data_IF_850473747990
#
_entry.id   IF_850473747990
#
_cell.length_a   1.000
_cell.length_b   1.000
_cell.length_c   1.000
_cell.angle_alpha   90.00
_cell.angle_beta   90.00
_cell.angle_gamma   90.00
#
_symmetry.space_group_name_H-M   'P 1'
#
loop_
_entity.id
_entity.type
_entity.pdbx_description
1 polymer ?
#
# COMPACT_ATOMS: atom_id res chain seq x y z
N UNK A 1 14.99 -15.33 5.61
CA UNK A 1 13.51 -15.73 6.04
C UNK A 1 12.48 -14.52 4.92
N UNK A 2 11.75 -14.90 3.93
CA UNK A 2 11.22 -13.65 3.34
C UNK A 2 10.15 -13.15 4.40
N UNK A 3 9.58 -11.98 4.13
CA UNK A 3 8.88 -11.64 4.70
C UNK A 3 7.45 -10.73 4.66
N UNK A 4 6.50 -11.15 4.71
CA UNK A 4 5.18 -11.01 3.68
C UNK A 4 4.67 -9.60 4.58
N UNK A 5 4.33 -8.88 3.73
CA UNK A 5 3.79 -7.59 4.11
C UNK A 5 2.05 -7.06 4.45
N UNK A 6 1.47 -7.22 4.90
CA UNK A 6 -0.22 -7.88 5.41
C UNK A 6 -0.91 -6.49 5.54
N UNK A 7 -1.70 -5.87 5.18
CA UNK A 7 -2.08 -4.62 5.31
C UNK A 7 -3.74 -5.16 6.48
N UNK A 8 -4.06 -4.16 7.38
CA UNK A 8 -4.53 -4.34 8.25
C UNK A 8 -5.40 -2.80 8.23
N UNK A 9 -6.54 -2.99 8.34
CA UNK A 9 -7.64 -1.87 9.06
C UNK A 9 -7.73 -1.61 10.20
N UNK A 10 -7.53 -0.40 11.41
CA UNK A 10 -7.63 -0.57 12.16
C UNK A 10 -9.08 0.05 13.03
N UNK A 11 -9.60 0.13 11.80
CA UNK A 11 -11.16 0.30 12.15
C UNK A 11 -12.14 -0.90 11.58
N UNK A 12 -11.74 -1.91 11.35
CA UNK A 12 -12.46 -3.21 10.76
C UNK A 12 -12.74 -3.69 12.22
N UNK A 13 -14.19 -4.13 12.34
CA UNK A 13 -14.48 -4.64 13.82
C UNK A 13 -14.09 -5.83 14.32
N UNK A 14 -13.75 -6.82 13.53
CA UNK A 14 -13.38 -8.14 13.56
C UNK A 14 -11.50 -7.93 13.94
N UNK A 15 -10.46 -7.19 12.93
CA UNK A 15 -9.03 -6.63 12.93
C UNK A 15 -8.62 -6.31 14.18
N UNK A 16 -9.47 -5.46 14.60
CA UNK A 16 -9.09 -4.58 15.51
C UNK A 16 -9.37 -5.09 17.11
N UNK A 17 -9.93 -5.69 17.46
CA UNK A 17 -10.04 -6.41 18.78
C UNK A 17 -8.96 -7.34 19.03
N UNK A 18 -8.27 -8.09 18.04
CA UNK A 18 -7.15 -8.69 17.82
C UNK A 18 -6.03 -8.25 17.95
N UNK A 19 -5.91 -7.19 17.10
CA UNK A 19 -4.80 -6.68 17.53
C UNK A 19 -4.76 -5.50 18.98
N UNK A 20 -5.94 -4.69 19.48
CA UNK A 20 -5.63 -4.51 21.05
C UNK A 20 -5.43 -5.36 22.10
N UNK A 21 -5.60 -7.11 21.60
CA UNK A 21 -5.38 -7.93 22.39
C UNK A 21 -3.99 -8.75 22.86
N UNK A 22 -2.83 -7.66 21.48
CA UNK A 22 -1.73 -7.76 22.10
C UNK A 22 -1.12 -9.44 21.54
N UNK A 23 -1.86 -9.86 20.51
CA UNK A 23 -1.32 -10.72 20.08
C UNK A 23 -0.40 -10.75 19.46
N UNK A 24 0.93 -11.63 19.50
CA UNK A 24 1.94 -11.88 18.83
C UNK A 24 2.07 -12.29 17.63
N UNK A 25 2.24 -11.64 16.34
CA UNK A 25 2.12 -11.99 14.71
C UNK A 25 3.38 -12.73 14.89
N UNK A 26 3.75 -13.71 14.10
CA UNK A 26 4.42 -14.70 13.51
C UNK A 26 5.17 -14.00 13.12
N UNK A 27 6.51 -13.43 13.18
CA UNK A 27 7.66 -12.62 12.87
C UNK A 27 8.21 -13.12 11.06
N UNK A 28 7.35 -13.82 10.34
CA UNK A 28 7.31 -14.00 8.77
C UNK A 28 6.57 -12.81 8.56
N UNK A 29 5.14 -12.15 8.72
CA UNK A 29 4.63 -11.35 8.72
C UNK A 29 4.88 -9.75 9.52
N UNK A 30 4.80 -9.18 8.39
CA UNK A 30 4.76 -7.65 8.92
C UNK A 30 3.84 -6.84 8.87
N UNK A 31 3.19 -6.12 9.63
CA UNK A 31 2.06 -5.57 9.43
C UNK A 31 2.26 -4.25 8.43
N UNK A 32 1.13 -3.65 7.98
CA UNK A 32 0.49 -2.40 7.51
C UNK A 32 -0.21 -2.09 7.71
N UNK A 33 0.06 -0.38 8.27
CA UNK A 33 -1.05 0.05 8.76
C UNK A 33 -1.97 0.91 7.81
N UNK A 34 -3.28 0.06 6.98
CA UNK A 34 -4.14 0.20 5.91
C UNK A 34 -4.88 1.97 6.32
N UNK A 35 -5.28 2.90 5.94
CA UNK A 35 -5.71 4.04 6.26
C UNK A 35 -6.59 4.67 5.21
N UNK A 36 -7.15 3.63 4.21
CA UNK A 36 -7.89 4.15 3.40
C UNK A 36 -9.60 4.67 3.85
N UNK A 37 -10.02 4.06 5.11
CA UNK A 37 -11.02 4.55 5.63
C UNK A 37 -10.96 6.23 6.17
N UNK A 38 -10.03 6.28 6.74
CA UNK A 38 -9.63 7.85 7.36
C UNK A 38 -9.87 8.66 6.09
N UNK A 39 -8.98 8.18 4.74
CA UNK A 39 -8.66 8.83 4.08
C UNK A 39 -10.03 9.38 3.29
N UNK A 40 -10.56 8.19 2.95
CA UNK A 40 -11.74 8.39 1.79
C UNK A 40 -13.35 8.66 2.95
N UNK A 41 -13.17 7.98 3.55
CA UNK A 41 -14.51 7.44 4.55
C UNK A 41 -15.04 8.59 5.43
N UNK A 42 -14.29 9.54 5.18
CA UNK A 42 -14.70 11.15 6.43
C UNK A 42 -15.83 11.71 5.48
N UNK A 43 -17.05 12.10 6.60
CA UNK A 43 -17.51 12.13 7.36
C UNK A 43 -17.66 10.74 8.42
N UNK A 44 -18.33 9.75 7.68
CA UNK A 44 -18.82 8.26 7.84
C UNK A 44 -18.03 7.43 8.95
N UNK A 45 -16.84 7.55 8.90
CA UNK A 45 -15.26 6.78 9.75
C UNK A 45 -15.21 7.69 10.95
N UNK A 46 -15.63 8.96 10.84
CA UNK A 46 -15.50 9.67 11.99
C UNK A 46 -16.05 9.03 13.17
N UNK A 47 -17.44 8.06 13.28
CA UNK A 47 -18.69 7.69 14.06
C UNK A 47 -17.22 6.37 14.67
N UNK A 48 -16.31 5.84 13.71
CA UNK A 48 -15.98 4.64 14.03
C UNK A 48 -15.14 5.10 14.85
N UNK A 49 -14.11 5.94 14.43
CA UNK A 49 -13.16 6.79 15.39
C UNK A 49 -13.41 7.19 16.92
N UNK A 50 -14.78 7.84 16.86
CA UNK A 50 -15.18 8.04 18.23
C UNK A 50 -16.24 6.78 18.90
N UNK A 51 -15.98 5.81 18.52
CA UNK A 51 -16.22 4.55 19.20
C UNK A 51 -15.41 3.88 19.40
N UNK A 52 -13.91 4.31 19.33
CA UNK A 52 -12.71 3.91 19.81
C UNK A 52 -12.09 4.86 20.83
N UNK A 53 -12.99 6.10 20.94
CA UNK A 53 -12.58 6.84 22.30
C UNK A 53 -11.81 8.46 21.60
N UNK A 54 -12.02 8.39 20.43
CA UNK A 54 -11.07 9.61 19.48
C UNK A 54 -11.75 10.61 19.73
N UNK A 55 -12.07 11.96 19.89
CA UNK A 55 -12.51 13.36 19.95
C UNK A 55 -13.23 14.01 18.40
N UNK A 56 -13.49 13.15 17.54
CA UNK A 56 -13.08 13.79 15.96
C UNK A 56 -14.87 14.12 15.92
N UNK A 57 -15.29 15.26 14.82
CA UNK A 57 -16.24 16.38 14.94
C UNK A 57 -15.99 15.57 13.00
N UNK A 58 -17.36 15.53 12.28
CA UNK A 58 -17.44 15.44 11.18
C UNK A 58 -16.95 16.06 10.25
N UNK A 59 -16.79 17.67 10.71
CA UNK A 59 -16.19 18.76 10.10
C UNK A 59 -14.63 18.74 10.76
N UNK A 60 -14.04 18.26 10.12
CA UNK A 60 -12.66 18.11 10.19
C UNK A 60 -11.98 19.78 10.88
N UNK A 61 -11.77 19.65 12.16
CA UNK A 61 -11.15 20.79 13.02
C UNK A 61 -9.75 20.63 13.61
N UNK A 62 -9.12 21.45 14.26
CA UNK A 62 -7.41 21.26 14.67
C UNK A 62 -7.92 19.83 15.86
N UNK A 63 -8.84 19.81 16.62
CA UNK A 63 -8.70 19.45 17.70
C UNK A 63 -8.43 17.87 16.85
N UNK A 64 -9.88 17.99 15.69
CA UNK A 64 -10.06 16.27 14.97
C UNK A 64 -9.18 16.00 14.38
N UNK A 65 -7.50 16.61 13.83
CA UNK A 65 -6.43 16.51 13.19
C UNK A 65 -5.79 16.13 14.22
N UNK A 66 -5.72 16.54 16.24
CA UNK A 66 -4.75 16.01 16.73
C UNK A 66 -4.94 14.80 17.46
N UNK A 67 -6.48 14.32 17.12
CA UNK A 67 -6.97 12.93 17.43
C UNK A 67 -6.39 11.93 16.42
N UNK A 68 -6.26 12.52 15.28
CA UNK A 68 -6.47 11.12 14.33
C UNK A 68 -4.77 11.13 14.29
N UNK A 69 -4.02 12.36 14.91
CA UNK A 69 -2.34 12.40 14.56
C UNK A 69 -2.29 11.08 15.71
N UNK A 70 -3.20 10.84 17.54
CA UNK A 70 -3.01 10.50 18.55
C UNK A 70 -3.35 8.76 18.18
N UNK A 71 -4.53 8.54 16.86
CA UNK A 71 -4.80 7.32 16.46
C UNK A 71 -4.15 6.74 15.92
N UNK A 72 -3.68 7.71 14.95
CA UNK A 72 -1.96 7.02 14.48
C UNK A 72 -0.59 6.27 15.28
N UNK A 73 -0.79 7.53 16.08
CA UNK A 73 0.83 7.07 17.05
C UNK A 73 0.23 5.83 17.70
N UNK A 74 -1.25 5.87 18.18
CA UNK A 74 -1.69 4.97 19.31
C UNK A 74 -1.58 3.20 17.93
N UNK A 75 -1.59 3.26 17.30
CA UNK A 75 -1.66 2.02 16.35
C UNK A 75 -0.77 1.61 15.70
N UNK A 76 0.57 2.90 15.47
CA UNK A 76 1.56 2.62 15.25
C UNK A 76 2.53 1.77 16.44
N UNK A 77 2.35 2.40 17.40
CA UNK A 77 2.98 1.53 18.58
C UNK A 77 2.50 0.32 18.69
N UNK A 78 1.35 -0.04 18.40
CA UNK A 78 0.73 -1.56 18.61
C UNK A 78 1.32 -2.64 17.62
N UNK A 79 1.21 -1.96 16.48
CA UNK A 79 1.17 -2.79 15.19
C UNK A 79 2.54 -2.79 14.18
N UNK A 80 3.37 -1.89 15.10
CA UNK A 80 4.70 -1.92 14.63
C UNK A 80 4.71 -2.01 13.17
N UNK A 81 4.05 -0.85 12.08
CA UNK A 81 3.81 -1.23 10.79
C UNK A 81 4.83 -1.18 9.97
N UNK A 82 5.42 -1.73 8.73
CA UNK A 82 6.70 -1.89 8.06
C UNK A 82 6.36 -0.12 7.03
N UNK A 83 5.02 0.14 6.81
CA UNK A 83 4.68 1.65 6.15
C UNK A 83 3.40 1.65 6.61
N UNK A 84 3.05 2.84 6.50
CA UNK A 84 1.23 3.24 6.15
C UNK A 84 0.51 3.03 4.45
N UNK A 85 -0.37 2.93 4.43
CA UNK A 85 -0.70 2.43 3.37
C UNK A 85 -2.32 2.75 2.96
N UNK A 86 -2.40 3.58 1.72
CA UNK A 86 -3.54 4.00 1.08
C UNK A 86 -4.06 3.64 -0.55
N UNK A 87 -5.07 3.41 -0.97
CA UNK A 87 -5.43 3.40 -1.83
C UNK A 87 -6.33 4.26 -2.92
N UNK A 88 -5.42 5.69 -3.29
CA UNK A 88 -6.33 6.52 -4.34
C UNK A 88 -7.80 6.04 -5.39
N UNK A 89 -8.51 6.50 -5.31
CA UNK A 89 -8.51 6.67 -6.72
C UNK A 89 -7.82 7.19 -7.99
N UNK A 90 -8.09 6.62 -8.84
CA UNK A 90 -7.39 7.14 -10.51
C UNK A 90 -7.82 9.16 -10.61
N UNK A 91 -8.93 9.37 -10.04
CA UNK A 91 -9.28 10.48 -9.93
C UNK A 91 -8.30 11.45 -8.59
N UNK A 92 -7.61 11.15 -7.91
CA UNK A 92 -6.95 11.44 -6.71
C UNK A 92 -6.35 12.62 -7.19
N UNK A 93 -6.73 13.71 -6.29
CA UNK A 93 -6.04 14.97 -6.63
C UNK A 93 -5.57 15.64 -5.10
N UNK A 94 -4.40 15.90 -5.03
CA UNK A 94 -4.01 17.06 -3.92
C UNK A 94 -3.03 17.88 -4.55
N UNK A 95 -3.25 18.90 -3.77
CA UNK A 95 -3.69 19.65 -2.85
C UNK A 95 -5.10 19.94 -3.36
N UNK A 96 -6.25 19.93 -2.49
CA UNK A 96 -7.74 20.19 -2.49
C UNK A 96 -8.29 20.19 -0.67
N UNK A 97 -9.17 20.73 -1.16
CA UNK A 97 -10.06 21.11 0.40
C UNK A 97 -11.10 20.21 0.65
N UNK A 98 -11.26 19.20 -0.33
CA UNK A 98 -11.49 17.82 0.82
C UNK A 98 -11.22 17.47 2.06
N UNK A 99 -12.21 17.19 2.93
CA UNK A 99 -11.33 16.39 4.53
C UNK A 99 -10.29 15.38 4.25
N UNK A 100 -10.65 14.37 3.34
CA UNK A 100 -9.20 13.75 3.15
C UNK A 100 -8.13 14.22 3.12
N UNK A 101 -8.35 15.72 2.22
CA UNK A 101 -6.75 15.82 1.77
C UNK A 101 -6.06 16.85 2.93
N UNK A 102 -7.28 17.75 3.54
CA UNK A 102 -6.94 17.76 5.26
C UNK A 102 -6.31 17.15 6.15
N UNK A 103 -7.30 16.11 6.04
CA UNK A 103 -6.26 14.62 7.15
C UNK A 103 -5.09 14.14 6.58
N UNK A 104 -4.95 14.28 4.81
CA UNK A 104 -4.06 13.71 4.90
C UNK A 104 -2.65 14.70 4.97
N UNK A 105 -2.59 16.07 4.55
CA UNK A 105 -1.74 17.32 4.94
C UNK A 105 -1.60 17.27 6.26
N UNK A 106 -2.55 17.59 6.90
CA UNK A 106 -2.07 17.82 8.70
C UNK A 106 -2.46 16.53 9.36
N UNK A 107 -2.55 15.28 9.09
CA UNK A 107 -2.38 14.23 10.29
C UNK A 107 -1.40 13.22 9.75
N UNK A 108 -1.67 12.64 8.55
CA UNK A 108 -0.95 11.53 7.73
C UNK A 108 0.37 12.00 7.35
N UNK A 109 0.77 13.02 6.97
CA UNK A 109 1.91 13.39 6.25
C UNK A 109 2.97 13.46 7.54
N UNK A 110 2.59 14.37 8.23
CA UNK A 110 3.45 14.90 9.56
C UNK A 110 3.49 13.97 10.90
N UNK A 111 2.60 12.52 10.59
CA UNK A 111 2.64 11.59 11.32
C UNK A 111 3.81 10.53 10.90
N UNK A 112 3.66 10.45 9.52
CA UNK A 112 4.70 9.51 8.68
C UNK A 112 6.02 9.82 8.61
N UNK A 113 6.20 11.04 8.85
CA UNK A 113 7.45 12.27 9.11
C UNK A 113 8.12 11.17 10.46
N UNK A 114 7.36 12.49 11.69
CA UNK A 114 7.36 11.71 12.96
C UNK A 114 8.11 10.25 13.25
N UNK A 115 6.78 9.42 12.40
CA UNK A 115 7.51 8.17 13.30
C UNK A 115 8.60 7.37 11.89
N UNK A 116 9.08 7.84 11.00
CA UNK A 116 9.59 7.54 10.14
C UNK A 116 9.41 6.73 9.22
N UNK A 117 8.13 6.58 9.08
CA UNK A 117 6.76 5.70 8.31
C UNK A 117 6.79 6.30 6.91
N UNK A 118 7.25 5.43 5.99
CA UNK A 118 7.24 5.62 4.27
C UNK A 118 5.10 5.79 4.18
N UNK A 119 4.98 6.15 3.57
CA UNK A 119 3.62 5.86 3.06
C UNK A 119 3.38 5.92 1.61
N UNK A 120 3.05 4.47 1.36
CA UNK A 120 2.66 3.70 0.43
C UNK A 120 1.35 4.47 -0.43
N UNK A 121 1.33 4.68 -1.67
CA UNK A 121 0.18 5.12 -1.88
C UNK A 121 0.11 4.16 -3.22
N UNK A 122 -1.32 3.42 -3.47
CA UNK A 122 -1.60 2.57 -4.65
C UNK A 122 -2.84 3.27 -5.29
N UNK A 123 -1.95 3.71 -6.48
CA UNK A 123 -2.88 4.82 -7.15
C UNK A 123 -3.47 4.09 -8.72
N UNK A 124 -4.81 4.34 -8.53
CA UNK A 124 -5.58 3.98 -10.46
C UNK A 124 -6.52 3.16 -10.20
N UNK A 125 -7.35 2.72 -8.64
CA UNK A 125 -8.57 1.92 -9.11
C UNK A 125 -10.13 2.93 -9.29
N UNK A 126 -10.44 2.13 -10.69
CA UNK A 126 -12.15 3.25 -10.48
C UNK A 126 -12.66 2.07 -10.10
N UNK A 127 -13.73 1.93 -9.18
CA UNK A 127 -14.59 1.43 -8.96
C UNK A 127 -15.26 1.36 -9.35
N UNK A 128 -16.17 -0.33 -9.12
CA UNK A 128 -17.71 -0.51 -9.82
C UNK A 128 -17.51 -0.27 -11.42
N UNK A 129 -16.76 -0.59 -12.31
CA UNK A 129 -16.72 -0.70 -13.56
C UNK A 129 -17.70 -1.38 -14.23
N UNK A 130 -18.25 -2.31 -13.55
CA UNK A 130 -18.85 -3.67 -13.80
C UNK A 130 -20.09 -3.66 -12.16
N UNK A 131 -21.12 -2.99 -12.11
CA UNK A 131 -21.39 -3.29 -10.67
C UNK A 131 -22.07 -4.35 -10.05
N UNK A 132 -22.35 -5.66 -11.44
CA UNK A 132 -23.40 -6.76 -10.98
C UNK A 132 -21.51 -7.59 -10.40
N UNK A 133 -20.64 -7.23 -10.55
CA UNK A 133 -19.79 -8.00 -10.19
C UNK A 133 -18.89 -7.40 -8.55
N UNK A 134 -19.68 -6.34 -8.33
CA UNK A 134 -19.15 -5.86 -6.94
C UNK A 134 -17.82 -5.54 -6.45
N UNK A 135 -16.99 -5.87 -5.78
CA UNK A 135 -15.72 -5.68 -5.62
C UNK A 135 -15.12 -5.99 -6.63
N UNK A 136 -15.18 -7.48 -7.55
CA UNK A 136 -14.57 -7.79 -8.46
C UNK A 136 -15.27 -7.18 -9.47
N UNK A 137 -15.66 -6.15 -9.62
CA UNK A 137 -16.04 -4.87 -10.52
C UNK A 137 -15.26 -3.91 -10.86
N UNK A 138 -14.28 -4.18 -9.59
CA UNK A 138 -13.16 -2.58 -9.88
C UNK A 138 -12.64 -2.96 -11.28
N UNK A 139 -11.99 -1.81 -11.34
CA UNK A 139 -10.79 -1.76 -12.78
C UNK A 139 -10.14 -0.83 -12.39
N UNK A 140 -9.69 -0.56 -14.10
CA UNK A 140 -8.39 0.67 -14.00
C UNK A 140 -8.66 1.96 -14.71
N UNK A 141 -8.29 2.88 -13.59
CA UNK A 141 -8.54 4.28 -14.76
C UNK A 141 -6.82 4.87 -14.90
N UNK A 142 -6.33 5.51 -15.58
CA UNK A 142 -5.34 6.17 -15.76
C UNK A 142 -5.31 7.35 -14.71
N UNK A 143 -4.20 7.75 -14.31
CA UNK A 143 -4.50 9.08 -12.98
C UNK A 143 -3.49 10.18 -13.42
N UNK A 144 -3.54 11.32 -12.99
CA UNK A 144 -3.14 12.08 -13.08
C UNK A 144 -1.99 12.24 -12.00
N UNK A 145 -0.61 12.01 -12.33
CA UNK A 145 0.37 12.24 -11.39
C UNK A 145 1.29 13.82 -10.94
N UNK A 146 0.86 14.68 -11.42
CA UNK A 146 0.47 15.71 -11.13
C UNK A 146 0.17 15.42 -9.18
N UNK A 147 -0.33 15.14 -9.04
CA UNK A 147 -0.70 15.00 -7.31
C UNK A 147 0.84 13.98 -6.71
N UNK A 148 1.07 13.28 -7.23
CA UNK A 148 2.46 12.72 -6.87
C UNK A 148 3.99 13.67 -7.01
N UNK A 149 3.54 13.78 -7.73
CA UNK A 149 4.92 15.48 -7.91
C UNK A 149 4.92 16.07 -6.96
N UNK A 150 3.75 16.94 -6.90
CA UNK A 150 3.41 17.71 -5.78
C UNK A 150 3.77 17.09 -4.49
N UNK A 151 3.38 16.03 -4.31
CA UNK A 151 3.49 15.15 -2.76
C UNK A 151 5.17 15.50 -2.62
N UNK A 152 5.89 14.55 -3.53
CA UNK A 152 7.32 14.57 -3.39
C UNK A 152 8.03 15.79 -3.21
N UNK A 153 7.45 17.19 -3.95
CA UNK A 153 8.39 18.15 -4.13
C UNK A 153 7.92 18.78 -2.91
N UNK A 154 6.39 18.77 -2.15
CA UNK A 154 6.38 19.40 -1.37
C UNK A 154 6.82 19.10 0.37
N UNK A 155 6.82 18.10 0.26
CA UNK A 155 6.90 17.05 1.58
C UNK A 155 8.53 16.29 1.27
N UNK A 156 9.70 16.77 1.54
CA UNK A 156 11.15 16.22 0.77
C UNK A 156 11.29 15.01 1.90
N UNK A 157 11.21 15.45 3.13
CA UNK A 157 11.38 14.30 4.22
C UNK A 157 10.54 13.61 4.48
N UNK A 158 9.20 13.44 3.88
CA UNK A 158 8.15 12.05 3.67
C UNK A 158 9.09 11.29 2.69
N UNK A 159 8.60 9.85 3.19
CA UNK A 159 8.90 9.17 1.93
C UNK A 159 7.55 8.19 1.32
N UNK A 160 7.65 8.06 0.07
CA UNK A 160 6.52 7.29 -0.45
C UNK A 160 6.88 6.28 -1.51
N UNK A 161 6.10 5.32 -1.08
CA UNK A 161 5.91 3.72 -2.14
C UNK A 161 5.03 3.77 -2.65
N UNK A 162 4.87 3.95 -4.40
CA UNK A 162 4.37 3.94 -5.18
C UNK A 162 4.03 2.83 -5.76
N UNK A 163 2.98 2.66 -6.42
CA UNK A 163 2.14 1.74 -7.04
C UNK A 163 1.07 2.62 -7.97
N UNK A 164 1.28 2.13 -9.25
CA UNK A 164 0.00 2.90 -9.69
C UNK A 164 -0.09 1.51 -10.85
N UNK A 165 -2.02 1.38 -11.21
CA UNK A 165 -2.53 0.43 -11.75
C UNK A 165 -2.70 0.38 -13.18
N UNK A 166 -2.68 1.95 -13.84
CA UNK A 166 -2.47 2.07 -15.20
C UNK A 166 -1.14 1.40 -15.85
N UNK A 167 -1.24 0.66 -16.84
CA UNK A 167 0.35 0.62 -17.51
C UNK A 167 0.72 1.68 -17.87
N UNK A 168 0.04 2.96 -18.67
CA UNK A 168 0.46 3.87 -19.22
C UNK A 168 0.96 4.86 -18.33
N UNK A 169 0.58 4.78 -16.87
CA UNK A 169 1.22 5.90 -16.00
C UNK A 169 2.70 4.96 -15.18
N UNK A 170 3.55 3.90 -15.95
CA UNK A 170 4.36 3.15 -15.42
C UNK A 170 5.97 4.06 -15.80
N UNK A 171 5.69 4.57 -16.42
CA UNK A 171 6.94 5.29 -17.72
C UNK A 171 6.85 6.72 -16.95
N UNK A 172 6.02 7.20 -16.25
CA UNK A 172 6.04 8.63 -15.57
C UNK A 172 6.42 8.18 -14.50
N UNK A 173 5.82 7.36 -13.74
CA UNK A 173 6.42 6.85 -12.39
C UNK A 173 7.97 6.52 -11.79
N UNK A 174 8.45 6.30 -13.12
CA UNK A 174 9.48 5.87 -13.42
C UNK A 174 10.82 6.91 -13.25
N UNK A 175 9.68 8.00 -14.52
CA UNK A 175 10.29 9.11 -14.75
C UNK A 175 10.69 10.27 -13.28
N UNK A 176 9.71 9.99 -12.15
CA UNK A 176 9.97 10.77 -11.28
C UNK A 176 10.33 10.29 -10.05
N UNK A 177 10.40 8.64 -10.23
CA UNK A 177 11.40 8.28 -8.97
C UNK A 177 12.36 8.64 -9.55
N UNK A 178 13.19 8.58 -10.39
CA UNK A 178 14.53 9.64 -10.96
C UNK A 178 14.84 10.95 -10.50
N UNK A 179 13.76 11.51 -10.06
CA UNK A 179 13.91 13.31 -10.02
C UNK A 179 13.69 13.04 -8.31
N UNK A 180 12.87 12.67 -8.06
CA UNK A 180 12.57 12.73 -6.11
C UNK A 180 12.99 11.42 -5.85
N UNK A 181 14.31 11.54 -4.64
CA UNK A 181 15.13 10.80 -3.77
C UNK A 181 13.60 10.36 -2.36
N UNK A 182 13.09 10.49 -2.37
CA UNK A 182 11.65 10.33 -1.38
C UNK A 182 10.62 9.59 -1.94
N UNK A 183 10.65 9.12 -3.40
CA UNK A 183 9.48 8.19 -4.03
C UNK A 183 10.25 6.98 -4.45
N UNK A 184 9.59 6.14 -4.13
CA UNK A 184 10.66 4.63 -4.82
C UNK A 184 9.09 3.72 -5.23
N UNK A 185 9.49 3.12 -6.57
CA UNK A 185 8.43 2.43 -7.22
C UNK A 185 7.85 0.99 -6.58
N UNK A 186 6.99 -0.04 -6.16
CA UNK A 186 6.63 -0.91 -5.84
C UNK A 186 6.12 -1.87 -6.52
N UNK A 187 6.31 -2.97 -7.05
CA UNK A 187 5.44 -4.22 -7.04
C UNK A 187 4.99 -4.19 -8.57
N UNK A 188 4.17 -4.95 -8.68
CA UNK A 188 3.03 -4.87 -9.68
C UNK A 188 1.52 -5.22 -9.07
N UNK A 189 1.11 -3.92 -9.32
CA UNK A 189 -0.33 -4.02 -7.96
C UNK A 189 -1.42 -4.82 -9.24
N UNK A 190 -2.42 -5.85 -8.02
CA UNK A 190 -3.27 -6.18 -8.69
C UNK A 190 -3.74 -6.31 -9.98
N UNK A 191 -4.63 -5.37 -10.86
CA UNK A 191 -4.70 -5.93 -12.14
C UNK A 191 -3.41 -5.85 -13.41
N UNK A 192 -2.25 -5.19 -12.96
CA UNK A 192 -1.14 -5.83 -13.55
C UNK A 192 -0.34 -6.72 -13.29
N UNK A 193 -0.86 -7.50 -12.38
CA UNK A 193 -0.30 -9.08 -11.80
C UNK A 193 -0.19 -10.06 -12.90
N UNK A 194 0.12 -10.08 -14.44
CA UNK A 194 0.46 -10.87 -15.10
C UNK A 194 1.60 -11.03 -15.81
N UNK A 195 1.95 -12.01 -16.61
CA UNK A 195 3.45 -12.29 -16.83
C UNK A 195 3.98 -11.11 -17.80
N UNK A 196 3.57 -11.30 -18.37
CA UNK A 196 3.36 -10.30 -19.47
C UNK A 196 3.89 -8.89 -19.21
N UNK A 197 2.32 -8.55 -18.47
CA UNK A 197 2.85 -6.77 -18.05
C UNK A 197 3.72 -7.03 -16.72
N UNK A 198 3.88 -7.52 -16.20
CA UNK A 198 5.12 -7.72 -15.07
C UNK A 198 6.32 -7.23 -15.81
N UNK A 199 6.79 -8.84 -16.45
CA UNK A 199 8.13 -8.65 -16.84
C UNK A 199 8.33 -7.27 -18.02
N UNK A 200 7.39 -6.46 -18.27
CA UNK A 200 7.49 -5.41 -19.42
C UNK A 200 7.42 -4.13 -18.30
N UNK A 201 7.35 -3.71 -17.33
CA UNK A 201 7.44 -3.17 -15.98
C UNK A 201 8.65 -3.44 -15.05
N UNK A 202 8.94 -4.39 -15.18
CA UNK A 202 10.53 -5.01 -14.45
C UNK A 202 10.92 -4.58 -15.14
N UNK A 203 10.95 -4.96 -16.61
CA UNK A 203 12.59 -4.24 -17.57
C UNK A 203 12.21 -3.04 -17.71
N UNK A 204 11.94 -1.96 -17.93
CA UNK A 204 11.49 -0.65 -18.02
C UNK A 204 12.03 -0.25 -16.51
N UNK A 205 11.86 -0.36 -15.18
CA UNK A 205 12.12 0.01 -13.77
C UNK A 205 13.80 0.02 -14.00
N UNK A 206 14.39 -1.60 -14.37
CA UNK A 206 15.65 -1.89 -14.27
C UNK A 206 16.12 -1.18 -15.23
N UNK A 207 15.91 -0.62 -16.34
CA UNK A 207 16.61 0.53 -17.40
C UNK A 207 16.68 1.78 -16.84
N UNK A 208 15.57 2.26 -16.00
CA UNK A 208 15.64 3.59 -15.92
C UNK A 208 16.17 3.73 -14.27
N UNK A 209 15.99 3.03 -13.43
CA UNK A 209 16.36 2.90 -11.98
C UNK A 209 17.36 2.01 -11.63
N UNK A 210 17.63 1.25 -12.35
CA UNK A 210 18.86 0.21 -12.01
C UNK A 210 17.90 -1.01 -10.59
N UNK A 211 18.39 -0.53 -9.29
CA UNK A 211 17.80 -1.64 -8.43
C UNK A 211 17.20 -0.43 -6.92
N UNK A 212 16.78 0.34 -8.03
CA UNK A 212 16.03 1.24 -6.73
C UNK A 212 14.37 1.57 -7.34
N UNK A 213 14.17 0.31 -6.92
CA UNK A 213 12.72 0.09 -6.52
C UNK A 213 12.62 -1.56 -5.73
N UNK A 214 11.10 -1.41 -5.12
CA UNK A 214 10.86 -3.16 -4.85
C UNK A 214 10.37 -3.86 -5.80
N UNK A 215 10.63 -5.05 -6.19
CA UNK A 215 10.32 -5.72 -7.67
C UNK A 215 9.13 -6.20 -7.13
N UNK A 216 8.70 -6.90 -5.69
CA UNK A 216 7.70 -7.70 -5.70
C UNK A 216 6.65 -7.07 -4.54
N UNK A 217 5.38 -7.24 -4.81
CA UNK A 217 4.29 -6.68 -4.52
C UNK A 217 3.02 -7.04 -4.99
N UNK A 218 2.72 -8.31 -4.84
CA UNK A 218 1.19 -9.12 -5.12
C UNK A 218 0.24 -8.92 -4.37
N UNK A 219 -0.78 -8.13 -4.14
CA UNK A 219 -1.88 -8.16 -3.61
C UNK A 219 -2.82 -9.18 -3.63
N UNK A 220 -2.89 -10.57 -2.78
CA UNK A 220 -3.80 -11.39 -3.27
C UNK A 220 -5.12 -11.23 -2.05
N UNK A 221 -5.83 -10.83 -2.57
CA UNK A 221 -7.75 -10.74 -2.26
C UNK A 221 -7.38 -11.98 -1.45
N UNK A 222 -7.08 -12.07 -0.37
CA UNK A 222 -7.31 -13.70 0.62
C UNK A 222 -9.04 -13.28 1.19
N UNK A 223 -9.84 -14.10 1.13
CA UNK A 223 -10.74 -14.06 1.80
C UNK A 223 -10.68 -13.33 3.40
N UNK A 224 -10.96 -12.21 3.79
CA UNK A 224 -11.08 -12.05 5.07
C UNK A 224 -10.53 -13.16 6.71
N UNK A 225 -10.93 -14.62 6.50
CA UNK A 225 -10.32 -15.77 6.83
C UNK A 225 -9.06 -15.68 7.25
N UNK A 226 -8.08 -15.65 6.32
CA UNK A 226 -7.07 -15.87 6.25
C UNK A 226 -5.93 -15.06 7.17
N UNK A 227 -6.53 -13.83 7.37
CA UNK A 227 -6.01 -12.77 8.65
C UNK A 227 -6.29 -13.81 9.95
N UNK A 228 -7.41 -13.49 10.04
CA UNK A 228 -7.89 -14.74 11.37
C UNK A 228 -7.17 -16.20 11.75
N UNK A 229 -6.70 -16.82 10.63
CA UNK A 229 -6.25 -18.12 10.40
C UNK A 229 -4.58 -18.06 10.71
N UNK A 230 -3.99 -16.93 10.34
CA UNK A 230 -2.64 -16.86 10.90
C UNK A 230 -2.54 -16.40 12.35
N UNK A 231 -3.70 -16.15 12.63
CA UNK A 231 -3.69 -15.85 14.45
C UNK A 231 -4.25 -17.21 15.12
N UNK A 232 -4.53 -17.81 14.65
CA UNK A 232 -5.21 -19.06 15.13
C UNK A 232 -4.14 -20.73 15.30
N UNK A 233 -3.23 -20.10 14.02
CA UNK A 233 -2.51 -21.52 13.65
C UNK A 233 -1.04 -21.33 14.15
N UNK A 234 -1.14 -21.38 15.82
CA UNK A 234 0.16 -21.22 16.01
C UNK A 234 0.37 -22.82 16.75
N UNK A 235 -0.06 -23.25 16.02
CA UNK A 235 -0.11 -25.00 16.23
C UNK A 235 -0.64 -25.87 15.33
N UNK A 236 -0.12 -26.34 14.14
CA UNK A 236 0.18 -27.38 13.42
C UNK A 236 0.09 -26.90 12.09
N UNK A 237 0.92 -27.44 11.34
CA UNK A 237 1.09 -28.21 10.34
C UNK A 237 1.55 -27.16 8.78
N UNK A 238 2.86 -27.06 8.46
CA UNK A 238 3.51 -26.31 7.62
C UNK A 238 2.64 -26.79 5.94
N UNK A 239 1.88 -25.87 5.33
CA UNK A 239 1.27 -25.37 4.14
C UNK A 239 2.47 -24.42 3.60
N UNK A 240 2.90 -25.10 2.52
CA UNK A 240 3.91 -24.90 1.55
C UNK A 240 3.68 -24.02 0.46
N UNK A 241 3.35 -22.55 0.93
CA UNK A 241 3.56 -21.69 0.07
C UNK A 241 4.43 -21.44 -1.05
N UNK A 242 5.63 -22.17 -1.09
CA UNK A 242 6.86 -21.69 -1.86
C UNK A 242 7.28 -22.10 -3.07
N UNK A 243 6.31 -22.41 -3.73
CA UNK A 243 5.93 -22.94 -5.24
C UNK A 243 4.86 -21.83 -6.23
N UNK A 244 5.50 -20.55 -6.64
CA UNK A 244 4.58 -19.57 -7.87
C UNK A 244 6.00 -19.10 -8.69
N UNK A 245 7.28 -19.39 -8.79
CA UNK A 245 8.45 -19.22 -9.40
C UNK A 245 8.83 -19.74 -10.54
N UNK A 246 8.28 -19.37 -11.86
CA UNK A 246 9.03 -20.26 -12.61
C UNK A 246 10.59 -20.54 -12.66
N UNK A 247 10.64 -21.70 -12.94
CA UNK A 247 12.20 -22.24 -12.61
C UNK A 247 13.23 -21.83 -13.82
N UNK A 248 12.30 -21.09 -14.86
CA UNK A 248 13.32 -20.81 -16.31
C UNK A 248 14.48 -19.70 -16.02
N UNK A 249 14.82 -19.39 -14.83
CA UNK A 249 15.70 -18.27 -15.15
C UNK A 249 17.44 -18.92 -14.80
N UNK A 250 17.57 -19.73 -14.94
CA UNK A 250 18.55 -20.85 -15.19
C UNK A 250 19.29 -21.44 -16.20
N UNK A 251 19.75 -20.70 -17.32
CA UNK A 251 20.06 -22.09 -18.08
C UNK A 251 20.44 -21.57 -19.58
N UNK A 252 21.14 -20.56 -19.59
CA UNK A 252 22.41 -20.66 -20.86
C UNK A 252 23.75 -21.59 -20.28
N UNK A 253 23.80 -22.33 -20.60
CA UNK A 253 25.36 -22.93 -20.47
C UNK A 253 25.66 -22.35 -22.07
N UNK A 254 27.23 -21.48 -21.90
CA UNK A 254 27.82 -22.20 -22.93
C UNK A 254 28.22 -23.44 -23.89
N UNK A 255 27.55 -23.18 -24.82
CA UNK A 255 28.24 -25.15 -25.81
C UNK A 255 28.85 -24.60 -26.73
N UNK A 256 30.27 -25.34 -26.21
CA UNK A 256 31.53 -25.54 -27.22
C UNK A 256 31.23 -25.43 -28.05
N UNK A 257 32.64 -24.55 -28.65
CA UNK A 257 33.36 -24.80 -30.40
C UNK A 257 34.32 -25.83 -30.09
N UNK A 258 34.11 -27.20 -30.44
CA UNK A 258 35.04 -27.81 -31.20
C UNK A 258 34.50 -28.11 -32.52
N UNK A 259 35.34 -27.88 -33.66
CA UNK A 259 36.04 -28.52 -34.72
C UNK A 259 35.43 -29.02 -36.00
N UNK A 260 35.57 -28.56 -36.66
CA UNK A 260 35.91 -28.95 -38.16
C UNK A 260 36.19 -28.16 -39.31
#
# INVERSE_FOLDING_TARGET
>A
MSRVAITNDPLDPEEAPVWKSGIKSDPRFQAVLHLDRILRGWPEDCQALASQGYRVEERVSGPSISEVRRFLTSWCEQMRPAYTAVSPPYTFQFPDDTPGNKILSEAILPSCRELELPLSLMIGVRRQVNPRLRLAGDGVGRADLGSLEYLCRSYPDNRFLVSVLSRENQHELCVYARKFNNLMPFGCWWLLNNPSTVEEITRERLELLGTSFIPQHSERQGTRAAHLQVAKHTGDSGADFGKCLPENLHGRKEGDQKGN
#
